data_IF_180739759576
#
_entry.id   IF_180739759576
#
_cell.length_a   1.000
_cell.length_b   1.000
_cell.length_c   1.000
_cell.angle_alpha   90.00
_cell.angle_beta   90.00
_cell.angle_gamma   90.00
#
_symmetry.space_group_name_H-M   'P 1'
#
loop_
_entity.id
_entity.type
_entity.pdbx_description
1 polymer ?
#
# COMPACT_ATOMS: atom_id res chain seq x y z
N UNK A 1 -14.60 11.54 -32.61
CA UNK A 1 -13.19 11.27 -31.93
C UNK A 1 -13.84 9.61 -31.42
N UNK A 2 -13.51 8.54 -31.29
CA UNK A 2 -13.47 7.19 -30.54
C UNK A 2 -11.76 7.56 -29.71
N UNK A 3 -12.26 7.32 -28.42
CA UNK A 3 -11.08 7.00 -27.41
C UNK A 3 -10.30 6.04 -27.97
N UNK A 4 -9.10 6.10 -27.94
CA UNK A 4 -7.88 4.88 -27.80
C UNK A 4 -8.21 4.13 -26.68
N UNK A 5 -8.66 3.23 -26.54
CA UNK A 5 -8.57 1.84 -24.97
C UNK A 5 -7.05 1.00 -25.50
N UNK A 6 -6.33 0.56 -24.19
CA UNK A 6 -5.00 -0.02 -24.74
C UNK A 6 -5.72 -1.60 -24.54
N UNK A 7 -5.44 -2.67 -25.62
CA UNK A 7 -5.98 -3.92 -25.59
C UNK A 7 -5.33 -4.47 -24.29
N UNK A 8 -5.96 -5.55 -23.65
CA UNK A 8 -6.07 -6.17 -22.26
C UNK A 8 -4.33 -7.04 -22.41
N UNK A 9 -4.11 -8.09 -23.15
CA UNK A 9 -2.99 -8.31 -23.66
C UNK A 9 -1.50 -7.92 -23.77
N UNK A 10 -1.70 -6.24 -23.72
CA UNK A 10 -1.00 -5.68 -23.79
C UNK A 10 -0.51 -4.24 -22.74
N UNK A 11 -1.84 -4.15 -22.01
CA UNK A 11 -2.37 -3.45 -21.18
C UNK A 11 -0.81 -2.97 -20.12
N UNK A 12 -0.16 -3.88 -19.30
CA UNK A 12 1.13 -3.70 -18.90
C UNK A 12 2.78 -2.91 -19.90
N UNK A 13 2.60 -3.02 -20.69
CA UNK A 13 3.48 -3.14 -22.10
C UNK A 13 3.81 -1.44 -22.16
N UNK A 14 4.88 -1.09 -22.35
CA UNK A 14 5.33 0.50 -22.97
C UNK A 14 4.64 0.38 -24.78
N UNK A 15 4.00 1.41 -25.11
CA UNK A 15 3.84 1.43 -26.44
C UNK A 15 4.00 2.67 -27.07
N UNK A 16 4.42 3.01 -28.24
CA UNK A 16 4.70 4.14 -28.72
C UNK A 16 3.57 4.37 -29.70
N UNK A 17 2.77 5.29 -29.95
CA UNK A 17 1.68 6.04 -30.28
C UNK A 17 2.10 6.94 -31.36
N UNK A 18 2.03 6.57 -32.70
CA UNK A 18 1.97 7.82 -34.05
C UNK A 18 0.45 7.95 -34.59
N UNK A 19 0.57 9.04 -34.79
CA UNK A 19 -0.83 9.56 -36.02
C UNK A 19 -0.42 10.12 -37.21
N UNK A 20 -1.01 9.80 -38.30
CA UNK A 20 -1.07 10.93 -39.77
C UNK A 20 -2.37 10.75 -39.66
N UNK A 21 -2.57 12.15 -40.86
CA UNK A 21 -3.95 12.57 -41.25
C UNK A 21 -4.20 11.88 -42.44
N UNK A 22 -5.74 11.25 -42.53
CA UNK A 22 -6.12 10.75 -43.38
C UNK A 22 -7.12 11.55 -44.33
N UNK A 23 -6.86 11.87 -45.51
CA UNK A 23 -7.28 12.94 -46.35
C UNK A 23 -7.53 11.76 -47.57
N UNK A 24 -8.80 12.61 -48.90
CA UNK A 24 -9.13 12.26 -50.21
C UNK A 24 -7.69 12.36 -50.93
N UNK A 25 -6.90 12.95 -50.79
CA UNK A 25 -5.44 12.74 -51.87
C UNK A 25 -4.27 11.70 -51.22
N UNK A 26 -4.73 11.09 -49.98
CA UNK A 26 -4.04 9.95 -49.55
C UNK A 26 -3.65 10.31 -48.10
N UNK A 27 -2.51 9.75 -47.44
CA UNK A 27 -1.97 9.91 -45.90
C UNK A 27 -1.20 10.81 -45.26
N UNK A 28 -0.58 11.52 -44.35
CA UNK A 28 0.21 12.25 -44.09
C UNK A 28 1.52 11.22 -43.92
N UNK A 29 2.63 11.89 -43.73
CA UNK A 29 3.62 11.12 -43.10
C UNK A 29 3.12 11.18 -41.13
N UNK A 30 3.79 10.17 -40.82
CA UNK A 30 3.56 9.53 -39.41
C UNK A 30 3.71 10.92 -38.42
N UNK A 31 3.25 11.14 -37.20
CA UNK A 31 3.84 12.07 -36.34
C UNK A 31 5.14 11.42 -35.54
N UNK A 32 6.17 12.10 -35.00
CA UNK A 32 7.18 11.78 -34.65
C UNK A 32 6.67 10.69 -32.91
N UNK A 33 7.09 9.80 -32.84
CA UNK A 33 6.76 8.82 -31.85
C UNK A 33 6.05 9.44 -30.44
N UNK A 34 4.99 9.08 -29.43
CA UNK A 34 4.79 9.58 -28.60
C UNK A 34 4.91 8.39 -27.61
N UNK A 35 5.43 8.15 -26.53
CA UNK A 35 5.91 7.10 -25.55
C UNK A 35 4.82 7.03 -24.46
N UNK A 36 3.90 6.04 -24.42
CA UNK A 36 2.90 5.89 -23.53
C UNK A 36 3.61 4.60 -22.40
N UNK A 37 4.27 5.16 -21.39
CA UNK A 37 4.80 4.16 -20.48
C UNK A 37 3.99 2.82 -19.85
N UNK A 38 4.35 1.85 -19.21
CA UNK A 38 3.44 0.89 -18.37
C UNK A 38 3.25 1.40 -17.56
N UNK A 39 1.54 0.80 -17.53
CA UNK A 39 0.85 1.63 -15.80
C UNK A 39 1.47 1.43 -14.84
N UNK A 40 1.92 2.01 -13.88
CA UNK A 40 2.29 1.87 -12.47
C UNK A 40 0.79 2.58 -11.58
N UNK A 41 0.52 1.16 -9.95
CA UNK A 41 -0.41 1.25 -9.53
C UNK A 41 0.19 2.92 -8.52
N UNK A 42 -0.83 4.25 -8.18
CA UNK A 42 -0.63 4.91 -7.20
C UNK A 42 -1.52 4.72 -5.92
N UNK A 43 -0.82 5.05 -4.80
CA UNK A 43 -1.32 4.29 -3.73
C UNK A 43 -1.14 5.78 -2.78
N UNK A 44 -2.38 6.41 -2.40
CA UNK A 44 -2.43 7.78 -1.10
C UNK A 44 -1.67 7.10 -0.05
N UNK A 45 -0.42 7.84 0.15
CA UNK A 45 0.37 7.47 1.73
C UNK A 45 -0.55 7.25 3.13
N UNK A 46 -1.36 7.92 2.96
CA UNK A 46 -2.69 8.34 4.22
C UNK A 46 -3.71 6.47 4.24
N UNK A 47 -2.89 6.16 5.34
CA UNK A 47 -3.81 5.00 5.30
C UNK A 47 -5.06 4.98 6.78
N UNK A 48 -6.02 4.62 6.54
CA UNK A 48 -7.14 5.08 7.40
C UNK A 48 -7.12 3.42 8.39
N UNK A 49 -7.24 4.23 9.87
CA UNK A 49 -7.40 3.35 10.79
C UNK A 49 -8.69 3.00 10.91
N UNK A 50 -9.29 1.73 10.79
CA UNK A 50 -10.56 1.38 10.73
C UNK A 50 -11.10 0.80 11.68
N UNK A 51 -10.01 -0.57 12.61
CA UNK A 51 -10.35 -0.95 13.98
C UNK A 51 -8.91 -1.05 14.37
N UNK A 52 -9.36 -1.50 15.79
CA UNK A 52 -8.06 -1.84 16.71
C UNK A 52 -8.66 -2.67 17.93
N UNK A 53 -8.40 -4.57 17.69
CA UNK A 53 -9.26 -5.17 18.47
C UNK A 53 -7.81 -6.29 19.18
N UNK A 54 -8.68 -6.16 20.51
CA UNK A 54 -7.65 -7.10 21.17
C UNK A 54 -8.21 -8.36 20.88
N UNK A 55 -7.04 -9.32 20.86
CA UNK A 55 -7.79 -10.80 21.26
C UNK A 55 -6.91 -11.80 22.01
N UNK A 56 -7.42 -12.59 22.81
CA UNK A 56 -6.79 -13.37 23.88
C UNK A 56 -6.58 -14.63 23.77
N UNK A 57 -5.38 -14.07 22.86
CA UNK A 57 -4.38 -14.96 22.24
C UNK A 57 -2.92 -15.03 22.59
N UNK A 58 -1.75 -15.30 22.77
CA UNK A 58 -0.83 -14.88 22.84
C UNK A 58 0.00 -14.66 21.80
N UNK A 59 0.65 -13.95 21.22
CA UNK A 59 1.63 -13.33 19.93
C UNK A 59 3.53 -14.09 20.51
N UNK A 60 3.67 -14.73 19.92
CA UNK A 60 5.02 -15.02 20.32
C UNK A 60 5.63 -15.62 19.18
N UNK A 61 7.11 -14.97 19.12
CA UNK A 61 8.54 -15.30 18.33
C UNK A 61 9.72 -15.80 18.94
N UNK A 62 10.85 -15.73 17.98
CA UNK A 62 11.99 -16.16 18.42
C UNK A 62 12.68 -15.47 19.90
N UNK A 63 11.82 -13.83 19.46
CA UNK A 63 12.62 -12.60 20.77
C UNK A 63 11.64 -11.88 21.53
N UNK A 64 10.59 -12.89 20.94
CA UNK A 64 9.22 -12.00 21.74
C UNK A 64 8.26 -12.59 21.87
N UNK A 65 7.39 -12.44 23.33
CA UNK A 65 6.18 -12.75 23.64
C UNK A 65 5.37 -11.57 24.52
N UNK A 66 4.15 -11.91 24.27
CA UNK A 66 2.76 -11.05 24.71
C UNK A 66 1.70 -12.11 24.83
N UNK A 67 0.86 -11.94 25.68
CA UNK A 67 -0.20 -12.54 26.56
C UNK A 67 -1.34 -12.23 25.72
N UNK A 68 -1.64 -11.52 24.74
CA UNK A 68 -2.40 -11.09 24.07
C UNK A 68 -1.85 -10.62 22.40
N UNK A 69 -2.96 -10.31 21.91
CA UNK A 69 -2.43 -9.54 20.15
C UNK A 69 -4.00 -8.70 20.22
N UNK A 70 -2.75 -7.56 19.74
CA UNK A 70 -4.01 -6.54 19.22
C UNK A 70 -4.12 -6.49 17.77
N UNK A 71 -4.83 -7.09 16.58
CA UNK A 71 -5.31 -6.30 15.62
C UNK A 71 -5.27 -5.47 14.72
N UNK A 72 -4.94 -4.95 14.28
CA UNK A 72 -5.36 -3.78 13.75
C UNK A 72 -5.62 -3.49 12.23
N UNK A 73 -6.27 -2.95 11.84
CA UNK A 73 -7.01 -2.96 10.17
C UNK A 73 -7.12 -1.70 9.66
N UNK A 74 -6.16 -1.40 8.81
CA UNK A 74 -6.01 -0.44 7.33
C UNK A 74 -7.06 -0.38 6.29
N UNK A 75 -7.81 0.55 6.13
CA UNK A 75 -7.97 0.96 4.54
C UNK A 75 -6.98 1.99 3.87
N UNK A 76 -6.63 1.51 2.61
CA UNK A 76 -6.07 2.62 1.74
C UNK A 76 -6.86 2.26 0.61
N UNK A 77 -6.62 3.72 -0.31
CA UNK A 77 -6.97 4.94 -1.21
C UNK A 77 -6.49 3.49 -2.55
N UNK A 78 -7.03 3.02 -3.12
CA UNK A 78 -6.48 2.25 -4.55
C UNK A 78 -6.56 2.95 -5.98
N UNK A 79 -7.13 3.92 -5.62
CA UNK A 79 -7.72 5.20 -6.75
C UNK A 79 -8.16 4.60 -7.50
N UNK A 80 -8.07 4.99 -9.12
CA UNK A 80 -8.31 4.48 -10.06
C UNK A 80 -8.02 3.27 -11.07
N UNK A 81 -7.20 2.47 -9.69
CA UNK A 81 -6.30 1.32 -11.36
C UNK A 81 -7.51 0.12 -11.83
N UNK A 82 -7.21 0.53 -13.11
CA UNK A 82 -7.96 -0.22 -13.80
C UNK A 82 -8.15 -1.90 -13.71
N UNK A 83 -6.77 -2.45 -13.20
CA UNK A 83 -7.25 -3.87 -12.96
C UNK A 83 -8.04 -4.14 -11.31
N UNK A 84 -8.38 -3.32 -10.59
CA UNK A 84 -8.97 -3.56 -9.65
C UNK A 84 -7.92 -3.66 -8.19
N UNK A 85 -8.42 -4.41 -7.46
CA UNK A 85 -7.93 -4.47 -5.62
C UNK A 85 -7.73 -5.81 -5.50
N UNK A 86 -7.65 -6.67 -6.43
CA UNK A 86 -7.49 -7.74 -6.83
C UNK A 86 -6.00 -7.27 -7.65
N UNK A 87 -5.07 -7.87 -8.30
CA UNK A 87 -3.76 -7.30 -9.03
C UNK A 87 -3.18 -6.46 -7.64
N UNK A 88 -3.46 -5.60 -6.98
CA UNK A 88 -2.78 -4.24 -6.13
C UNK A 88 -2.37 -5.14 -4.28
N UNK A 89 -1.00 -5.39 -4.43
CA UNK A 89 -0.68 -5.54 -3.01
C UNK A 89 -0.05 -4.15 -2.71
N UNK A 90 -0.17 -3.85 -0.88
CA UNK A 90 -0.18 -2.63 -0.64
C UNK A 90 1.07 -3.10 0.91
N UNK A 91 2.09 -2.16 0.61
CA UNK A 91 2.78 -3.10 1.97
C UNK A 91 2.78 -1.43 2.68
N UNK A 92 2.43 -1.47 3.82
CA UNK A 92 2.53 -0.64 4.79
C UNK A 92 3.84 -0.45 5.72
N UNK A 93 4.73 0.81 5.72
CA UNK A 93 5.49 1.25 6.85
C UNK A 93 4.46 1.22 8.25
N UNK A 94 4.86 0.57 9.46
CA UNK A 94 4.55 0.71 10.73
C UNK A 94 5.26 0.68 11.93
N UNK A 95 5.59 1.87 12.17
CA UNK A 95 7.20 1.71 13.36
C UNK A 95 7.14 2.34 14.45
N UNK A 96 7.60 1.78 15.27
CA UNK A 96 7.29 2.05 17.11
C UNK A 96 8.47 3.11 16.51
N UNK A 97 7.71 4.68 17.51
CA UNK A 97 8.37 5.71 17.79
C UNK A 97 8.74 5.81 19.17
N UNK A 98 7.88 5.14 20.03
CA UNK A 98 8.34 5.21 21.34
C UNK A 98 7.37 4.74 22.25
N UNK A 99 8.05 4.50 23.50
CA UNK A 99 7.14 3.47 24.57
C UNK A 99 7.15 4.45 26.01
N UNK A 100 6.28 4.56 26.57
CA UNK A 100 6.23 5.60 27.52
C UNK A 100 6.94 4.50 29.30
N UNK A 101 6.81 3.25 28.65
CA UNK A 101 7.52 2.35 29.82
C UNK A 101 8.48 1.53 28.47
N UNK A 102 9.69 1.96 28.00
CA UNK A 102 10.63 1.10 27.53
C UNK A 102 10.98 -0.29 28.34
N UNK A 103 10.51 -1.56 27.34
CA UNK A 103 11.24 -2.98 27.65
C UNK A 103 12.56 -3.06 26.77
N UNK A 104 13.64 -3.25 27.35
CA UNK A 104 15.21 -3.64 26.75
C UNK A 104 15.28 -4.87 26.39
N UNK A 105 14.57 -6.02 26.94
CA UNK A 105 15.12 -7.18 27.10
C UNK A 105 14.10 -7.71 25.94
N UNK A 106 13.61 -7.28 25.40
CA UNK A 106 12.76 -8.05 24.00
C UNK A 106 12.40 -6.78 22.72
N UNK A 107 13.05 -7.82 22.02
CA UNK A 107 13.28 -6.74 20.55
C UNK A 107 11.54 -7.14 19.87
N UNK A 108 11.08 -5.63 19.83
CA UNK A 108 9.80 -5.52 19.35
C UNK A 108 9.68 -6.06 17.66
N UNK A 109 8.87 -6.93 17.35
CA UNK A 109 9.21 -7.79 15.65
C UNK A 109 8.43 -6.38 15.33
N UNK A 110 9.01 -6.10 13.45
CA UNK A 110 7.70 -5.60 13.19
C UNK A 110 6.97 -6.38 12.47
N UNK A 111 5.46 -5.61 12.93
CA UNK A 111 4.20 -6.72 11.96
C UNK A 111 4.30 -7.09 10.72
N UNK A 112 3.89 -8.30 10.30
CA UNK A 112 3.56 -8.27 8.85
C UNK A 112 2.16 -8.45 8.89
N UNK A 113 1.76 -7.19 7.77
CA UNK A 113 0.71 -7.02 7.46
C UNK A 113 -0.04 -8.00 5.86
N UNK A 114 -1.24 -8.31 5.85
CA UNK A 114 -1.53 -9.22 5.03
C UNK A 114 -2.87 -8.54 4.58
N UNK A 115 -3.35 -9.01 3.39
CA UNK A 115 -4.90 -8.50 3.13
C UNK A 115 -6.06 -8.71 3.96
N UNK A 116 -6.84 -8.12 4.25
CA UNK A 116 -7.91 -7.94 5.16
C UNK A 116 -9.09 -8.49 4.44
N UNK A 117 -10.17 -9.15 4.83
CA UNK A 117 -11.30 -9.64 5.07
C UNK A 117 -12.08 -8.67 4.27
N UNK A 118 -11.97 -7.15 3.43
CA UNK A 118 -12.72 -6.31 2.90
C UNK A 118 -12.17 -5.90 1.92
N UNK A 119 -12.30 -5.55 0.35
CA UNK A 119 -11.45 -4.88 -0.51
C UNK A 119 -10.86 -3.83 0.18
N UNK A 120 -9.70 -3.19 -0.23
CA UNK A 120 -8.75 -2.38 -0.04
C UNK A 120 -8.47 -2.11 1.58
N UNK A 121 -8.36 -3.33 2.55
CA UNK A 121 -7.81 -3.34 3.52
C UNK A 121 -6.35 -4.27 3.68
N UNK A 122 -6.12 -3.80 5.23
CA UNK A 122 -4.37 -4.57 5.47
C UNK A 122 -4.95 -4.95 7.18
N UNK A 123 -4.75 -5.91 7.19
CA UNK A 123 -4.34 -5.81 8.69
C UNK A 123 -2.88 -6.88 9.00
N UNK A 124 -2.66 -6.10 10.33
CA UNK A 124 -1.47 -6.45 10.73
C UNK A 124 -1.67 -6.96 12.32
N UNK A 125 -0.62 -7.49 13.06
CA UNK A 125 -0.88 -8.17 14.38
C UNK A 125 0.78 -8.02 14.83
N UNK A 126 0.16 -6.88 16.20
CA UNK A 126 1.44 -6.76 17.19
C UNK A 126 1.17 -7.06 18.72
N UNK A 127 1.90 -7.46 19.92
CA UNK A 127 1.57 -7.69 21.04
C UNK A 127 0.53 -6.51 21.61
N UNK A 128 0.04 -7.29 23.01
CA UNK A 128 -0.72 -6.27 23.90
C UNK A 128 0.23 -5.73 24.77
N UNK A 129 1.52 -6.32 24.85
CA UNK A 129 2.26 -5.66 25.98
C UNK A 129 2.33 -3.91 25.57
N UNK A 130 2.66 -3.71 24.27
CA UNK A 130 2.27 -2.26 23.67
C UNK A 130 1.04 -1.30 24.16
N UNK A 131 -0.29 -2.08 24.95
CA UNK A 131 -0.82 -1.23 25.53
C UNK A 131 -0.29 -0.83 26.86
N UNK A 132 0.65 -1.73 27.40
CA UNK A 132 0.53 -1.26 28.87
C UNK A 132 2.03 -0.42 29.02
N UNK A 133 2.90 -0.35 27.56
CA UNK A 133 3.77 0.40 27.42
C UNK A 133 3.35 1.48 26.91
N UNK A 134 1.94 1.90 27.16
CA UNK A 134 2.03 2.96 25.85
C UNK A 134 2.61 3.27 24.42
N UNK A 135 2.13 2.30 24.06
CA UNK A 135 3.66 2.80 22.85
C UNK A 135 2.84 3.51 21.90
N UNK A 136 3.66 4.25 21.01
CA UNK A 136 3.16 5.39 19.84
C UNK A 136 3.96 4.76 18.80
N UNK A 137 2.88 4.83 17.70
CA UNK A 137 4.07 4.17 16.08
C UNK A 137 3.37 5.25 14.86
N UNK A 138 4.36 5.29 14.48
CA UNK A 138 4.03 6.25 13.15
C UNK A 138 3.49 4.71 11.78
N UNK A 139 2.48 5.41 11.05
CA UNK A 139 2.56 4.56 10.07
C UNK A 139 2.07 5.04 8.79
N UNK A 140 2.47 4.39 7.32
CA UNK A 140 1.47 5.04 6.41
C UNK A 140 2.14 4.30 4.94
N UNK A 141 1.32 4.40 3.88
CA UNK A 141 1.23 3.45 2.68
C UNK A 141 2.83 3.52 2.18
N UNK A 142 3.66 2.23 2.52
CA UNK A 142 5.04 2.57 1.69
C UNK A 142 5.22 2.36 0.68
N UNK A 143 4.37 1.30 -0.05
CA UNK A 143 4.77 1.08 -1.69
C UNK A 143 3.33 0.01 -1.56
N UNK A 144 3.29 -0.07 -3.18
CA UNK A 144 1.97 -0.26 -3.49
C UNK A 144 2.54 -1.05 -5.06
N UNK A 145 2.10 -2.43 -5.46
CA UNK A 145 2.48 -3.49 -6.54
C UNK A 145 1.41 -3.97 -7.04
N UNK A 146 1.64 -3.93 -8.35
CA UNK A 146 0.69 -4.97 -9.22
C UNK A 146 0.94 -5.80 -9.91
N UNK A 147 0.54 -6.83 -9.66
CA UNK A 147 0.92 -8.31 -9.50
C UNK A 147 1.10 -8.80 -11.30
N UNK A 148 0.02 -8.10 -11.88
CA UNK A 148 -0.56 -8.69 -13.41
C UNK A 148 0.91 -7.69 -14.34
N UNK A 149 1.08 -6.39 -13.78
CA UNK A 149 2.30 -5.54 -14.44
C UNK A 149 3.39 -5.99 -13.63
N UNK A 150 3.75 -6.44 -12.84
CA UNK A 150 4.83 -6.44 -12.07
C UNK A 150 5.26 -5.21 -11.56
N UNK A 151 4.71 -3.64 -11.46
CA UNK A 151 5.06 -2.39 -11.66
C UNK A 151 5.15 -2.64 -10.10
N UNK A 152 6.12 -1.34 -9.37
CA UNK A 152 5.72 -1.35 -8.01
C UNK A 152 5.83 0.30 -8.11
N UNK A 153 5.42 1.25 -6.99
CA UNK A 153 6.00 2.62 -6.14
C UNK A 153 5.94 2.11 -5.20
N UNK A 154 7.46 3.00 -4.64
CA UNK A 154 7.73 3.32 -3.46
C UNK A 154 7.23 5.00 -3.01
N UNK A 155 6.97 4.96 -2.00
CA UNK A 155 7.01 6.17 -0.88
C UNK A 155 8.04 6.13 -0.22
N UNK A 156 9.28 7.25 -0.51
CA UNK A 156 10.59 7.20 0.11
C UNK A 156 9.93 8.48 1.63
N UNK A 157 9.35 9.54 0.84
CA UNK A 157 9.23 10.63 1.56
C UNK A 157 7.81 11.00 1.67
N UNK A 158 6.57 10.39 2.18
CA UNK A 158 5.35 10.52 1.91
C UNK A 158 5.61 12.25 2.50
N UNK A 159 4.53 13.07 2.23
CA UNK A 159 4.10 14.35 3.04
C UNK A 159 3.56 14.46 4.32
N UNK A 160 3.99 15.64 5.01
CA UNK A 160 3.95 15.02 6.72
C UNK A 160 2.27 15.14 6.89
N UNK A 161 1.33 15.76 6.39
CA UNK A 161 0.02 15.06 6.71
C UNK A 161 -0.97 14.16 6.14
N UNK A 162 0.38 13.24 5.54
CA UNK A 162 -0.21 11.50 5.14
C UNK A 162 0.16 10.53 6.46
N UNK A 163 1.27 11.18 7.07
CA UNK A 163 1.63 10.54 8.20
C UNK A 163 1.07 10.26 9.20
N UNK A 164 0.29 9.55 9.49
CA UNK A 164 -0.33 9.04 11.39
C UNK A 164 0.03 8.14 12.03
N UNK A 165 -0.53 8.61 13.36
CA UNK A 165 0.54 8.47 14.47
C UNK A 165 -0.99 7.35 15.17
N UNK A 166 -0.33 6.35 15.77
CA UNK A 166 -1.96 5.39 16.82
C UNK A 166 -1.01 5.61 18.04
N UNK A 167 -1.52 5.95 18.95
CA UNK A 167 -1.31 5.31 20.48
C UNK A 167 -2.18 4.26 20.98
N UNK A 168 -1.01 3.17 21.24
CA UNK A 168 -1.38 2.14 21.51
C UNK A 168 -1.75 2.13 23.35
N UNK A 169 -2.95 2.29 24.36
CA UNK A 169 -2.77 2.20 25.17
C UNK A 169 -4.09 1.31 25.67
N UNK A 170 -4.48 1.15 26.74
CA UNK A 170 -5.39 0.76 27.83
C UNK A 170 -6.29 1.84 28.34
#
# INVERSE_FOLDING_TARGET
FSNFEKPEAVFCEAIDIRVSAVGVDGTSPLSEPYAVAAPRPLVNPKLQLLNMHYLNTPLTSEFYSANGTIEIMFEFDNGAWPLGVADLTVVPMFHLITCVEPDLSQGVPLPDFTRGPMANTLVGRIGSDMMYRKCRFVYYAQSISSRRCATRTEIRTPPANDLQTLTISK
#
